data_IF_079008930532
#
_entry.id   IF_079008930532
#
_cell.length_a   1.000
_cell.length_b   1.000
_cell.length_c   1.000
_cell.angle_alpha   90.00
_cell.angle_beta   90.00
_cell.angle_gamma   90.00
#
_symmetry.space_group_name_H-M   'P 1'
#
loop_
_entity.id
_entity.type
_entity.pdbx_description
1 polymer ?
#
# COMPACT_ATOMS: atom_id res chain seq x y z
N UNK A 1 14.28 -16.27 6.82
CA UNK A 1 14.50 -14.93 7.50
C UNK A 1 14.13 -14.12 6.54
N UNK A 2 13.06 -13.71 7.04
CA UNK A 2 12.25 -12.44 5.99
C UNK A 2 12.98 -10.99 6.07
N UNK A 3 14.12 -10.69 4.99
CA UNK A 3 14.47 -9.58 5.34
C UNK A 3 13.69 -8.29 4.72
N UNK A 4 12.95 -7.26 5.77
CA UNK A 4 12.85 -6.43 5.62
C UNK A 4 12.85 -5.24 6.32
N UNK A 5 14.13 -4.52 5.58
CA UNK A 5 14.71 -3.50 6.43
C UNK A 5 13.90 -2.20 6.40
N UNK A 6 13.64 -1.36 7.49
CA UNK A 6 12.98 -0.26 7.24
C UNK A 6 14.16 1.34 7.73
N UNK A 7 13.86 2.11 6.81
CA UNK A 7 14.70 3.52 6.98
C UNK A 7 13.85 4.38 7.28
N UNK A 8 14.78 5.83 7.97
CA UNK A 8 13.98 6.61 8.69
C UNK A 8 14.84 7.95 7.78
N UNK A 9 13.74 9.07 6.84
CA UNK A 9 14.72 10.20 6.29
C UNK A 9 15.82 10.44 6.75
N UNK A 10 15.85 10.60 8.17
CA UNK A 10 17.13 10.67 9.00
C UNK A 10 18.49 9.81 8.84
N UNK A 11 18.38 9.08 8.01
CA UNK A 11 19.46 8.31 7.32
C UNK A 11 19.77 7.08 9.08
N UNK A 12 19.08 7.15 9.86
CA UNK A 12 18.61 6.14 11.08
C UNK A 12 18.07 4.74 10.31
N UNK A 13 18.94 3.85 11.02
CA UNK A 13 18.40 2.38 10.57
C UNK A 13 17.32 1.90 11.57
N UNK A 14 16.12 1.22 10.92
CA UNK A 14 14.98 1.19 12.09
C UNK A 14 15.11 -0.51 12.34
N UNK A 15 15.35 -0.47 13.95
CA UNK A 15 15.45 -1.95 14.32
C UNK A 15 14.02 -2.95 14.61
N UNK A 16 14.53 -4.30 14.47
CA UNK A 16 12.65 -5.08 14.75
C UNK A 16 11.88 -4.70 15.82
N UNK A 17 12.49 -4.09 16.91
CA UNK A 17 11.82 -3.41 17.96
C UNK A 17 11.11 -2.49 17.35
N UNK A 18 11.83 -1.27 16.57
CA UNK A 18 10.92 0.14 16.29
C UNK A 18 9.92 -0.54 15.10
N UNK A 19 9.30 -1.33 14.69
CA UNK A 19 8.70 -2.06 13.76
C UNK A 19 7.25 -2.49 14.83
N UNK A 20 6.52 -1.56 14.51
CA UNK A 20 5.23 -1.83 14.90
C UNK A 20 4.37 -3.24 13.90
N UNK A 21 4.25 -4.37 14.03
CA UNK A 21 3.49 -5.55 13.56
C UNK A 21 1.99 -5.42 14.18
N UNK A 22 1.24 -5.75 12.53
CA UNK A 22 -0.05 -5.44 12.99
C UNK A 22 -0.66 -6.99 12.60
N UNK A 23 -1.96 -7.64 13.44
CA UNK A 23 -2.02 -9.07 13.08
C UNK A 23 -2.90 -8.31 12.21
N UNK A 24 -4.00 -8.09 12.25
CA UNK A 24 -5.28 -8.21 11.27
C UNK A 24 -5.22 -7.00 10.37
N UNK A 25 -5.71 -6.37 9.33
CA UNK A 25 -6.31 -5.71 8.86
C UNK A 25 -7.38 -4.52 9.33
N UNK A 26 -8.09 -4.93 10.40
CA UNK A 26 -8.90 -3.97 10.95
C UNK A 26 -8.17 -3.36 11.90
N UNK A 27 -6.98 -3.59 12.32
CA UNK A 27 -5.63 -2.42 12.96
C UNK A 27 -5.36 -1.32 12.34
N UNK A 28 -5.60 -1.64 10.72
CA UNK A 28 -5.22 -0.30 9.70
C UNK A 28 -6.54 0.52 9.91
N UNK A 29 -5.78 1.70 10.22
CA UNK A 29 -6.93 3.03 10.09
C UNK A 29 -7.39 2.86 8.43
N UNK A 30 -7.70 1.95 7.47
CA UNK A 30 -8.20 2.17 6.47
C UNK A 30 -9.66 2.28 6.01
N UNK A 31 -9.77 3.36 4.64
CA UNK A 31 -11.21 3.81 4.58
C UNK A 31 -12.10 2.74 4.56
N UNK A 32 -13.16 2.42 5.15
CA UNK A 32 -14.28 1.20 5.02
C UNK A 32 -14.56 0.89 3.45
N UNK A 33 -14.63 1.37 2.48
CA UNK A 33 -14.45 1.08 1.09
C UNK A 33 -13.34 0.40 0.43
N UNK A 34 -12.48 0.77 0.82
CA UNK A 34 -10.68 0.14 0.78
C UNK A 34 -10.77 -1.58 1.82
N UNK A 35 -11.40 -1.37 2.87
CA UNK A 35 -11.31 -2.73 3.81
C UNK A 35 -12.34 -3.30 3.40
N UNK A 36 -13.54 -2.80 2.69
CA UNK A 36 -14.63 -3.83 1.78
C UNK A 36 -14.17 -4.61 0.82
N UNK A 37 -13.08 -3.73 0.06
CA UNK A 37 -12.26 -3.94 -1.22
C UNK A 37 -11.19 -5.19 -1.22
N UNK A 38 -10.28 -5.01 -0.17
CA UNK A 38 -9.73 -5.82 0.70
C UNK A 38 -10.45 -7.09 0.97
N UNK A 39 -11.12 -7.53 1.78
CA UNK A 39 -12.00 -8.21 1.79
C UNK A 39 -12.31 -9.31 1.22
N UNK A 40 -13.47 -8.45 -0.28
CA UNK A 40 -14.12 -9.19 -1.62
C UNK A 40 -12.21 -9.61 -2.26
N UNK A 41 -11.52 -9.04 -2.42
CA UNK A 41 -10.46 -9.77 -3.21
C UNK A 41 -9.67 -10.83 -2.31
N UNK A 42 -10.12 -10.98 -1.35
CA UNK A 42 -10.31 -12.48 -0.73
C UNK A 42 -8.73 -12.31 -0.26
N UNK A 43 -8.27 -11.38 0.55
CA UNK A 43 -7.00 -10.63 1.67
C UNK A 43 -8.32 -11.01 3.39
N UNK A 44 -8.43 -11.82 3.92
CA UNK A 44 -8.39 -12.21 5.15
C UNK A 44 -7.23 -11.48 6.23
N UNK A 45 -6.57 -11.95 6.03
CA UNK A 45 -5.42 -11.82 6.57
C UNK A 45 -4.04 -11.39 6.23
N UNK A 46 -3.28 -10.66 6.94
CA UNK A 46 -2.07 -9.90 6.38
C UNK A 46 -1.06 -11.09 6.66
N UNK A 47 -0.24 -10.75 4.73
CA UNK A 47 0.51 -11.70 4.79
C UNK A 47 1.60 -11.33 5.71
N UNK A 48 2.95 -12.18 6.14
CA UNK A 48 4.13 -11.94 6.96
C UNK A 48 4.70 -10.59 6.60
N UNK A 49 4.96 -10.21 4.85
CA UNK A 49 5.65 -8.90 4.37
C UNK A 49 4.66 -8.13 5.45
N UNK A 50 3.39 -8.31 4.33
CA UNK A 50 2.20 -7.04 4.83
C UNK A 50 2.30 -6.36 6.44
N UNK A 51 2.03 -7.57 7.46
CA UNK A 51 2.20 -7.18 8.78
C UNK A 51 3.17 -6.08 9.44
N UNK A 52 4.67 -6.65 8.61
CA UNK A 52 5.68 -6.11 8.76
C UNK A 52 5.59 -4.08 8.59
N UNK A 53 4.99 -4.47 7.10
CA UNK A 53 5.61 -3.19 6.63
C UNK A 53 4.42 -2.07 6.48
N UNK A 54 2.99 -2.88 6.36
CA UNK A 54 1.77 -1.39 6.23
C UNK A 54 1.78 -0.76 6.78
N UNK A 55 1.42 -0.84 8.26
CA UNK A 55 1.33 0.13 9.42
C UNK A 55 2.78 1.37 9.30
N UNK A 56 3.95 1.08 8.85
CA UNK A 56 4.66 1.62 9.00
C UNK A 56 5.09 2.65 7.66
N UNK A 57 4.53 1.90 6.57
CA UNK A 57 4.27 2.53 5.27
C UNK A 57 3.29 3.97 5.44
N UNK A 58 2.22 3.70 6.39
CA UNK A 58 0.67 4.57 6.58
C UNK A 58 1.47 5.11 7.61
N UNK A 59 2.79 5.37 8.06
CA UNK A 59 3.26 6.57 9.15
C UNK A 59 4.49 6.99 8.40
N UNK A 60 4.46 7.20 7.03
CA UNK A 60 5.33 7.92 6.83
C UNK A 60 6.73 7.38 6.22
N UNK A 61 7.19 6.09 7.09
CA UNK A 61 8.29 5.48 6.97
C UNK A 61 9.18 5.04 5.62
N UNK A 62 10.23 5.25 4.76
CA UNK A 62 10.66 4.56 4.09
C UNK A 62 11.04 3.12 4.60
N UNK A 63 10.92 2.12 3.54
CA UNK A 63 10.98 0.89 2.92
C UNK A 63 11.48 0.04 1.83
N UNK A 64 12.86 -1.13 2.74
CA UNK A 64 13.19 -1.76 1.83
C UNK A 64 12.76 -3.39 2.03
N UNK A 65 12.03 -3.84 1.58
CA UNK A 65 11.39 -5.42 1.35
C UNK A 65 11.98 -6.30 0.57
N UNK A 66 12.49 -7.23 0.96
CA UNK A 66 13.25 -8.59 0.38
C UNK A 66 12.37 -9.83 0.73
N UNK A 67 11.31 -10.34 0.17
CA UNK A 67 10.60 -11.67 0.03
C UNK A 67 10.64 -12.68 -1.24
N UNK A 68 10.63 -13.44 -1.46
CA UNK A 68 9.86 -14.36 -2.35
C UNK A 68 8.76 -14.23 -3.35
N UNK A 69 8.62 -14.40 -4.47
CA UNK A 69 7.21 -14.29 -4.99
C UNK A 69 6.22 -14.72 -4.62
N UNK A 70 4.96 -13.93 -4.85
CA UNK A 70 3.62 -14.44 -4.04
C UNK A 70 3.42 -14.46 -2.65
N UNK A 71 4.35 -13.15 -1.93
CA UNK A 71 4.65 -13.08 -0.59
C UNK A 71 3.89 -11.74 -0.12
N UNK A 72 2.87 -11.40 -0.95
CA UNK A 72 2.11 -10.40 -1.20
C UNK A 72 2.59 -8.76 -1.06
N UNK A 73 3.52 -8.79 -1.68
CA UNK A 73 4.92 -7.47 -2.10
C UNK A 73 3.90 -6.30 -2.73
N UNK A 74 3.05 -6.62 -3.53
CA UNK A 74 2.07 -5.56 -4.14
C UNK A 74 0.88 -4.82 -3.54
N UNK A 75 0.41 -5.85 -2.68
CA UNK A 75 -0.49 -5.32 -1.86
C UNK A 75 -0.10 -4.41 -0.49
N UNK A 76 1.31 -5.21 -0.18
CA UNK A 76 1.83 -4.54 1.16
C UNK A 76 2.50 -2.78 0.41
N UNK A 77 2.45 -2.62 -0.90
CA UNK A 77 2.86 -0.84 -1.15
C UNK A 77 1.72 -0.37 -1.68
N UNK A 78 0.60 -0.96 -2.45
CA UNK A 78 -0.45 -0.36 -3.29
C UNK A 78 -1.66 -0.15 -1.86
N UNK A 79 -1.91 -0.78 -0.96
CA UNK A 79 -3.14 -0.61 0.00
C UNK A 79 -3.03 0.62 0.95
N UNK A 80 -1.14 1.18 1.10
CA UNK A 80 -1.43 2.15 1.95
C UNK A 80 -1.12 3.38 0.65
N UNK A 81 -0.88 3.20 -0.46
CA UNK A 81 -0.97 4.63 -1.54
C UNK A 81 -2.17 4.53 -1.56
N UNK A 82 -3.27 3.45 -1.65
CA UNK A 82 -4.97 3.67 -2.19
C UNK A 82 -5.42 4.63 -1.03
N UNK A 83 -5.51 4.01 0.49
CA UNK A 83 -5.66 4.78 1.42
C UNK A 83 -5.13 6.07 1.72
N UNK A 84 -3.72 6.47 1.77
CA UNK A 84 -3.57 7.90 1.27
C UNK A 84 -4.34 8.57 0.24
N UNK A 85 -4.40 8.17 -0.80
CA UNK A 85 -5.42 8.58 -2.20
C UNK A 85 -6.63 9.01 -1.71
N UNK A 86 -7.11 8.00 -0.94
CA UNK A 86 -8.92 8.08 -0.54
C UNK A 86 -9.29 9.29 0.20
N UNK A 87 -8.66 9.33 1.15
CA UNK A 87 -8.27 10.45 2.46
C UNK A 87 -8.07 12.02 1.61
N UNK A 88 -7.27 11.82 0.82
CA UNK A 88 -6.34 13.26 0.43
C UNK A 88 -6.82 13.50 -1.07
N UNK A 89 -7.75 12.77 -1.62
CA UNK A 89 -8.65 13.58 -3.05
C UNK A 89 -9.49 13.92 -2.88
N UNK A 90 -10.11 14.82 -2.97
CA UNK A 90 -11.34 15.20 -3.08
C UNK A 90 -11.60 15.62 -4.59
N UNK A 91 -12.24 14.49 -5.18
CA UNK A 91 -12.10 14.60 -6.43
C UNK A 91 -13.33 15.11 -7.10
N UNK A 92 -14.20 15.40 -6.29
CA UNK A 92 -15.68 16.41 -6.59
C UNK A 92 -14.94 17.43 -7.13
N UNK A 93 -14.41 18.59 -6.21
CA UNK A 93 -14.19 19.49 -6.43
C UNK A 93 -13.97 20.72 -7.33
N UNK A 94 -12.89 19.90 -8.32
CA UNK A 94 -12.01 20.45 -9.88
C UNK A 94 -12.62 20.13 -10.97
N UNK A 95 -13.20 20.91 -11.32
CA UNK A 95 -13.68 21.27 -12.31
C UNK A 95 -12.66 21.91 -12.71
N UNK A 96 -11.76 21.84 -13.87
CA UNK A 96 -10.93 22.34 -14.75
C UNK A 96 -9.23 22.39 -14.22
N UNK A 97 -8.65 21.62 -13.38
CA UNK A 97 -7.28 21.99 -12.88
C UNK A 97 -6.83 20.93 -13.59
N UNK A 98 -5.42 21.20 -13.94
CA UNK A 98 -4.50 20.38 -14.22
C UNK A 98 -3.96 19.31 -13.02
N UNK A 99 -4.13 17.58 -13.61
CA UNK A 99 -3.58 17.09 -12.80
C UNK A 99 -2.37 16.62 -12.68
N UNK A 100 -2.06 16.86 -11.27
CA UNK A 100 -0.42 16.41 -11.47
C UNK A 100 -0.27 14.68 -10.35
N UNK A 101 0.54 13.96 -10.60
CA UNK A 101 0.60 12.71 -10.49
C UNK A 101 0.64 12.49 -8.86
N UNK A 102 0.18 11.43 -7.90
CA UNK A 102 0.68 11.79 -6.93
C UNK A 102 2.03 10.41 -5.90
N UNK A 103 1.79 9.84 -7.02
CA UNK A 103 2.82 9.11 -6.96
C UNK A 103 3.56 8.45 -7.99
N UNK A 104 4.32 7.22 -8.34
CA UNK A 104 4.71 6.81 -9.39
C UNK A 104 5.76 5.11 -9.03
N UNK A 105 4.99 4.06 -9.50
CA UNK A 105 5.41 2.72 -9.35
C UNK A 105 6.38 2.26 -10.42
N UNK A 106 7.28 1.98 -9.97
CA UNK A 106 8.30 1.91 -11.54
C UNK A 106 8.27 0.29 -11.56
N UNK A 107 8.13 -0.42 -12.96
CA UNK A 107 8.35 -1.79 -12.84
C UNK A 107 8.93 -2.22 -14.17
N UNK A 108 9.57 -3.31 -14.33
CA UNK A 108 10.35 -4.25 -15.06
C UNK A 108 9.86 -4.70 -16.21
N UNK A 109 8.41 -4.66 -16.39
CA UNK A 109 7.71 -5.07 -17.72
C UNK A 109 6.51 -4.26 -17.97
N UNK A 110 5.78 -4.55 -18.77
CA UNK A 110 4.63 -3.94 -19.40
C UNK A 110 3.81 -5.16 -18.66
N UNK A 111 3.67 -6.27 -18.73
CA UNK A 111 3.20 -7.23 -18.15
C UNK A 111 2.65 -7.17 -16.47
N UNK A 112 3.86 -6.91 -15.62
CA UNK A 112 3.56 -6.60 -14.43
C UNK A 112 2.87 -5.09 -14.10
N UNK A 113 3.56 -4.55 -15.02
CA UNK A 113 2.18 -2.83 -15.01
C UNK A 113 0.80 -3.13 -15.10
N UNK A 114 0.30 -4.06 -15.80
CA UNK A 114 -0.85 -4.08 -16.30
C UNK A 114 -1.64 -5.01 -15.14
N UNK A 115 -0.57 -5.95 -14.59
CA UNK A 115 -1.21 -6.96 -12.75
C UNK A 115 -1.40 -5.91 -12.03
N UNK A 116 -0.41 -4.78 -11.65
CA UNK A 116 -0.53 -3.98 -10.83
C UNK A 116 -1.73 -3.17 -11.02
N UNK A 117 -1.64 -2.27 -12.51
CA UNK A 117 -3.15 -1.54 -12.20
C UNK A 117 -4.86 -2.79 -12.34
N UNK A 118 -4.15 -3.61 -12.64
CA UNK A 118 -5.78 -4.39 -12.49
C UNK A 118 -5.93 -4.52 -10.86
N UNK A 119 -4.96 -4.82 -10.16
CA UNK A 119 -4.77 -4.45 -8.56
C UNK A 119 -5.41 -3.58 -7.76
N UNK A 120 -4.65 -2.67 -8.42
CA UNK A 120 -5.30 -1.10 -7.88
C UNK A 120 -6.71 -0.75 -8.46
N UNK A 121 -7.37 -1.71 -9.64
CA UNK A 121 -8.90 -1.31 -9.92
C UNK A 121 -9.48 -2.29 -8.77
N UNK A 122 -8.92 -3.14 -8.22
CA UNK A 122 -9.86 -4.07 -7.71
C UNK A 122 -9.82 -3.45 -5.83
N UNK A 123 -8.89 -2.82 -5.68
CA UNK A 123 -8.61 -2.45 -4.26
C UNK A 123 -9.23 -1.18 -4.29
N UNK A 124 -9.17 -0.57 -5.18
CA UNK A 124 -10.11 1.28 -5.33
C UNK A 124 -11.20 1.00 -5.78
N UNK A 125 -11.94 -0.03 -5.92
CA UNK A 125 -13.37 -0.44 -6.65
C UNK A 125 -14.11 0.77 -6.07
N UNK A 126 -15.55 0.75 -7.07
CA UNK A 126 -16.22 2.19 -6.36
C UNK A 126 -15.87 3.20 -6.02
N UNK A 127 -14.25 3.96 -5.97
CA UNK A 127 -14.05 4.72 -5.31
C UNK A 127 -13.64 5.77 -7.30
N UNK A 128 -12.94 6.84 -7.22
CA UNK A 128 -12.69 8.05 -8.36
C UNK A 128 -11.15 7.47 -8.82
N UNK A 129 -10.06 6.60 -8.29
CA UNK A 129 -9.04 6.07 -8.41
C UNK A 129 -9.52 5.22 -9.29
N UNK A 130 -8.28 5.35 -10.61
CA UNK A 130 -8.15 4.31 -11.47
C UNK A 130 -6.24 4.02 -11.79
#
# INVERSE_FOLDING_TARGET
RHAVEFSCRSGRKITEEDVHKVTNFQELDFPDQLYSNITKAGYSEPTTIQKYAIHNILRGKDLIACSKSGSGKTATFLLPIISYLMRNRDLSTVSNEIRFPSGLILVPSSKKAMQIHNDVGNFSSGSSIK
#
